data_IF_820129236092
#
_entry.id   IF_820129236092
#
_cell.length_a   1.000
_cell.length_b   1.000
_cell.length_c   1.000
_cell.angle_alpha   90.00
_cell.angle_beta   90.00
_cell.angle_gamma   90.00
#
_symmetry.space_group_name_H-M   'P 1'
#
loop_
_entity.id
_entity.type
_entity.pdbx_description
1 polymer ?
#
# COMPACT_ATOMS: atom_id res chain seq x y z
N UNK A 1 -18.98 -8.54 44.38
CA UNK A 1 -19.05 -9.79 43.43
C UNK A 1 -18.47 -8.66 41.96
N UNK A 2 -17.46 -8.43 42.38
CA UNK A 2 -16.87 -7.73 40.76
C UNK A 2 -15.70 -8.75 39.91
N UNK A 3 -15.04 -9.50 40.47
CA UNK A 3 -13.66 -9.90 39.77
C UNK A 3 -13.78 -10.91 38.73
N UNK A 4 -14.83 -11.89 38.33
CA UNK A 4 -14.80 -13.13 37.65
C UNK A 4 -14.99 -12.62 36.08
N UNK A 5 -15.54 -10.93 35.64
CA UNK A 5 -15.66 -10.41 34.45
C UNK A 5 -14.26 -9.87 34.02
N UNK A 6 -13.46 -9.53 34.70
CA UNK A 6 -11.50 -8.93 34.21
C UNK A 6 -11.09 -10.28 33.91
N UNK A 7 -11.36 -11.35 34.70
CA UNK A 7 -10.41 -12.52 34.10
C UNK A 7 -10.83 -13.07 32.88
N UNK A 8 -11.84 -13.52 32.77
CA UNK A 8 -12.77 -14.05 31.34
C UNK A 8 -12.05 -13.19 29.71
N UNK A 9 -12.21 -12.00 30.38
CA UNK A 9 -11.76 -11.22 29.56
C UNK A 9 -10.14 -11.18 28.72
N UNK A 10 -9.48 -11.24 30.13
CA UNK A 10 -7.65 -11.25 29.82
C UNK A 10 -7.55 -12.88 29.32
N UNK A 11 -8.22 -13.81 29.36
CA UNK A 11 -7.98 -14.97 29.00
C UNK A 11 -8.53 -15.16 27.42
N UNK A 12 -9.66 -14.43 26.70
CA UNK A 12 -9.74 -14.11 25.94
C UNK A 12 -9.10 -13.68 24.99
N UNK A 13 -8.27 -12.75 25.33
CA UNK A 13 -7.19 -11.88 24.86
C UNK A 13 -6.03 -12.30 24.50
N UNK A 14 -5.70 -13.61 25.66
CA UNK A 14 -4.58 -14.59 25.84
C UNK A 14 -4.60 -15.28 24.47
N UNK A 15 -6.30 -15.95 24.72
CA UNK A 15 -6.31 -17.18 23.42
C UNK A 15 -6.21 -16.30 21.91
N UNK A 16 -7.05 -15.27 22.08
CA UNK A 16 -6.93 -14.94 20.15
C UNK A 16 -5.20 -13.84 19.78
N UNK A 17 -4.33 -13.71 21.03
CA UNK A 17 -3.53 -13.49 21.36
C UNK A 17 -2.12 -14.54 20.36
N UNK A 18 -2.55 -15.49 21.16
CA UNK A 18 -1.85 -16.48 20.74
C UNK A 18 -2.36 -17.24 19.60
N UNK A 19 -3.29 -17.47 19.12
CA UNK A 19 -3.89 -17.87 17.67
C UNK A 19 -3.24 -16.78 16.95
N UNK A 20 -2.92 -15.44 16.91
CA UNK A 20 -2.26 -14.69 15.93
C UNK A 20 -1.22 -14.89 15.46
N UNK A 21 -0.34 -15.68 17.17
CA UNK A 21 1.21 -16.30 16.99
C UNK A 21 1.56 -17.00 16.36
N UNK A 22 0.63 -18.34 16.65
CA UNK A 22 0.53 -19.70 15.92
C UNK A 22 0.34 -19.41 14.17
N UNK A 23 -0.43 -18.31 13.69
CA UNK A 23 -0.99 -18.32 12.84
C UNK A 23 0.50 -17.31 11.70
N UNK A 24 1.14 -16.97 12.63
CA UNK A 24 2.68 -16.33 11.47
C UNK A 24 3.99 -17.59 11.71
N UNK A 25 3.72 -18.62 12.26
CA UNK A 25 4.68 -19.44 12.51
C UNK A 25 4.67 -20.61 11.31
N UNK A 26 3.82 -20.30 10.80
CA UNK A 26 3.38 -21.37 9.28
C UNK A 26 3.79 -20.52 8.00
N UNK A 27 3.94 -19.34 7.70
CA UNK A 27 4.31 -18.98 6.21
C UNK A 27 5.92 -18.18 6.21
N UNK A 28 6.49 -19.31 5.61
CA UNK A 28 8.18 -19.13 5.57
C UNK A 28 8.66 -18.68 4.46
N UNK A 29 7.48 -18.81 3.09
CA UNK A 29 8.25 -18.33 2.23
C UNK A 29 7.66 -17.17 1.83
N UNK A 30 8.64 -15.90 1.63
CA UNK A 30 8.54 -14.86 1.05
C UNK A 30 7.87 -14.45 -0.29
N UNK A 31 7.62 -13.74 -0.39
CA UNK A 31 7.19 -13.03 -1.63
C UNK A 31 8.22 -12.37 -2.40
N UNK A 32 9.04 -11.55 -1.58
CA UNK A 32 10.38 -10.86 -1.67
C UNK A 32 11.16 -11.47 -3.43
N UNK A 33 11.65 -11.03 -4.47
CA UNK A 33 11.94 -10.97 -5.39
C UNK A 33 10.82 -11.59 -6.69
N UNK A 34 9.30 -11.46 -6.90
CA UNK A 34 8.62 -11.25 -7.49
C UNK A 34 7.93 -10.05 -8.21
N UNK A 35 7.59 -9.83 -9.50
CA UNK A 35 7.41 -8.87 -9.57
C UNK A 35 6.66 -7.88 -9.06
N UNK A 36 6.74 -6.49 -9.29
CA UNK A 36 5.49 -5.59 -8.65
C UNK A 36 5.90 -5.16 -7.23
N UNK A 37 6.68 -5.68 -6.62
CA UNK A 37 7.32 -5.44 -5.40
C UNK A 37 7.33 -4.02 -4.94
N UNK A 38 7.22 -2.88 -5.96
CA UNK A 38 7.16 -1.79 -5.41
C UNK A 38 5.69 -1.51 -5.01
N UNK A 39 4.47 -1.87 -5.68
CA UNK A 39 3.18 -1.72 -5.49
C UNK A 39 2.63 -2.53 -3.82
N UNK A 40 4.32 -3.31 -3.38
CA UNK A 40 3.51 -3.87 -1.92
C UNK A 40 4.32 -3.14 -0.95
N UNK A 41 4.56 -1.74 -0.90
CA UNK A 41 4.95 -0.64 -0.55
C UNK A 41 3.64 0.07 -0.29
N UNK A 42 3.78 0.83 0.99
CA UNK A 42 2.26 1.83 1.25
C UNK A 42 2.45 3.11 0.21
N UNK A 43 1.71 4.05 0.09
CA UNK A 43 1.15 5.12 -0.68
C UNK A 43 1.35 6.41 -0.06
N UNK A 44 1.08 6.25 1.31
CA UNK A 44 1.32 7.44 2.20
C UNK A 44 2.32 7.36 3.30
N UNK A 45 2.96 8.03 3.55
CA UNK A 45 3.08 7.99 5.48
C UNK A 45 2.18 7.46 6.28
N UNK A 46 0.96 8.15 6.06
CA UNK A 46 -0.07 7.89 6.78
C UNK A 46 0.03 6.41 6.92
N UNK A 47 -0.47 5.81 6.02
CA UNK A 47 -0.75 4.26 6.02
C UNK A 47 0.65 3.64 6.07
N UNK A 48 1.75 4.33 6.12
CA UNK A 48 3.67 3.30 6.37
C UNK A 48 3.59 3.34 7.35
N UNK A 49 3.18 4.35 8.84
CA UNK A 49 3.60 4.39 9.89
C UNK A 49 2.02 3.67 10.61
N UNK A 50 1.50 3.41 9.91
CA UNK A 50 0.52 2.36 10.78
C UNK A 50 0.61 0.89 10.09
N UNK A 51 1.87 0.34 10.11
CA UNK A 51 2.05 -0.52 9.71
C UNK A 51 1.80 -1.19 8.14
N UNK A 52 0.64 -0.19 7.90
CA UNK A 52 0.32 -0.50 5.94
C UNK A 52 -0.86 -1.33 5.91
N UNK A 53 -1.42 -0.87 6.94
CA UNK A 53 -3.30 -1.60 7.18
C UNK A 53 -3.83 -0.57 6.24
N UNK A 54 -4.51 -0.84 5.30
CA UNK A 54 -5.35 0.46 4.68
C UNK A 54 -6.70 -0.22 3.92
N UNK A 55 -6.94 -1.67 4.35
CA UNK A 55 -7.80 -1.32 3.17
C UNK A 55 -9.63 -1.54 3.47
N UNK A 56 -9.66 -0.85 4.59
CA UNK A 56 -11.07 -0.66 5.23
C UNK A 56 -11.01 0.83 5.10
N UNK A 57 -10.01 1.81 5.45
CA UNK A 57 -9.77 3.31 5.06
C UNK A 57 -10.14 3.61 4.05
N UNK A 58 -10.85 5.33 4.44
CA UNK A 58 -11.13 5.97 2.77
C UNK A 58 -10.69 7.17 2.65
N UNK A 59 -10.81 7.91 4.07
CA UNK A 59 -10.81 9.26 4.44
C UNK A 59 -9.20 9.86 4.12
N UNK A 60 -8.61 9.09 4.03
CA UNK A 60 -6.83 9.42 4.46
C UNK A 60 -5.90 9.11 3.42
N UNK A 61 -5.53 10.12 2.35
CA UNK A 61 -4.25 10.04 2.04
C UNK A 61 -4.47 9.56 0.45
N UNK A 62 -4.03 8.62 -0.57
CA UNK A 62 -4.48 7.82 -1.37
C UNK A 62 -5.48 7.03 -1.90
N UNK A 63 -6.60 7.80 -1.77
CA UNK A 63 -8.09 6.90 -2.06
C UNK A 63 -7.75 6.29 -3.78
N UNK A 64 -8.17 4.82 -3.41
CA UNK A 64 -7.99 3.82 -4.51
C UNK A 64 -7.20 2.99 -4.93
N UNK A 65 -6.22 3.72 -4.09
CA UNK A 65 -5.01 2.38 -5.04
C UNK A 65 -5.09 1.45 -3.60
N UNK A 66 -5.10 1.45 -2.63
CA UNK A 66 -5.19 0.50 -1.48
C UNK A 66 -6.33 -0.41 -1.43
N UNK A 67 -7.78 0.10 -1.69
CA UNK A 67 -8.84 -0.02 -2.08
C UNK A 67 -9.54 0.28 -3.27
N UNK A 68 -10.07 0.28 -4.21
CA UNK A 68 -10.82 0.90 -5.14
C UNK A 68 -12.50 1.33 -4.49
N UNK A 69 -12.84 0.74 -3.54
CA UNK A 69 -14.43 1.03 -2.92
C UNK A 69 -14.24 2.39 -2.31
N UNK A 70 -12.98 2.86 -1.62
CA UNK A 70 -12.67 4.15 -0.96
C UNK A 70 -13.04 5.30 -1.44
N UNK A 71 -12.88 5.34 -2.67
CA UNK A 71 -13.79 6.41 -3.44
C UNK A 71 -14.91 6.67 -3.62
N UNK A 72 -15.93 5.68 -3.41
CA UNK A 72 -17.14 5.86 -3.49
C UNK A 72 -17.55 6.61 -2.02
N UNK A 73 -16.57 6.84 -1.30
CA UNK A 73 -16.87 7.50 0.12
C UNK A 73 -16.54 8.94 0.38
N UNK A 74 -15.84 9.62 -0.87
CA UNK A 74 -15.17 10.97 -1.09
C UNK A 74 -16.11 12.07 -0.62
N UNK A 75 -15.89 12.94 -0.29
CA UNK A 75 -16.81 14.05 0.09
C UNK A 75 -15.69 15.37 -0.88
N UNK A 76 -14.83 15.62 -0.47
CA UNK A 76 -14.21 16.48 -1.21
C UNK A 76 -12.95 15.86 -2.60
N UNK A 77 -12.46 17.06 -3.24
CA UNK A 77 -11.47 16.72 -4.49
C UNK A 77 -10.04 16.19 -3.32
N UNK A 78 -9.35 15.09 -3.57
CA UNK A 78 -7.99 15.25 -3.52
C UNK A 78 -6.93 15.20 -3.79
N UNK A 79 -6.04 15.96 -3.21
CA UNK A 79 -4.84 15.92 -4.32
C UNK A 79 -3.27 15.13 -3.17
N UNK A 80 -3.25 14.38 -3.45
CA UNK A 80 -1.43 13.97 -3.12
C UNK A 80 -0.58 13.36 -3.88
N UNK A 81 0.64 14.37 -3.00
CA UNK A 81 1.46 13.39 -3.63
C UNK A 81 2.77 12.79 -2.15
N UNK A 82 3.27 11.77 -2.41
CA UNK A 82 4.62 11.22 -1.64
C UNK A 82 6.01 11.14 -2.52
N UNK A 83 6.68 11.01 -1.17
CA UNK A 83 7.90 10.76 -1.61
C UNK A 83 8.55 9.82 -0.20
N UNK A 84 9.18 8.95 -0.56
CA UNK A 84 9.67 7.74 -0.12
C UNK A 84 11.16 7.71 -0.35
N UNK A 85 11.98 7.94 0.29
CA UNK A 85 13.31 7.77 0.51
C UNK A 85 13.76 6.59 1.56
N UNK A 86 13.88 5.70 0.43
CA UNK A 86 14.57 3.95 0.72
C UNK A 86 16.00 3.82 0.77
N UNK A 87 16.30 2.81 1.75
CA UNK A 87 17.74 2.68 1.91
C UNK A 87 18.69 2.20 0.31
N UNK A 88 19.82 2.55 -0.16
CA UNK A 88 20.17 1.94 -1.35
C UNK A 88 19.83 2.45 -2.59
N UNK A 89 20.01 3.54 -2.63
CA UNK A 89 20.19 4.56 -3.56
C UNK A 89 18.43 4.30 -4.29
N UNK A 90 17.39 3.93 -3.24
CA UNK A 90 16.28 3.54 -3.93
C UNK A 90 15.09 4.64 -3.65
N UNK A 91 13.97 4.94 -4.22
CA UNK A 91 12.95 5.48 -4.06
C UNK A 91 11.87 5.13 -4.60
N UNK A 92 10.80 5.63 -4.36
CA UNK A 92 9.13 5.44 -4.45
C UNK A 92 8.49 7.07 -4.25
N UNK A 93 8.25 7.65 -5.29
CA UNK A 93 7.41 9.01 -5.97
C UNK A 93 5.76 8.23 -6.16
N UNK A 94 4.73 9.03 -5.34
CA UNK A 94 3.78 8.64 -6.05
C UNK A 94 2.58 10.17 -5.89
N UNK A 95 1.88 10.39 -7.18
CA UNK A 95 0.68 11.36 -6.59
C UNK A 95 -0.53 10.99 -7.15
N UNK A 96 -1.50 11.61 -6.76
CA UNK A 96 -3.00 11.04 -7.41
C UNK A 96 -3.98 12.34 -7.05
N UNK A 97 -4.77 11.94 -7.91
CA UNK A 97 -5.92 13.52 -7.98
C UNK A 97 -7.36 12.15 -7.69
N UNK A 98 -8.22 12.67 -6.92
CA UNK A 98 -9.40 11.83 -6.57
C UNK A 98 -10.83 12.83 -6.21
N UNK A 99 -11.79 12.65 -6.29
CA UNK A 99 -13.01 13.27 -6.25
C UNK A 99 -13.91 12.44 -6.59
N UNK A 100 -15.15 12.80 -5.82
CA UNK A 100 -16.39 12.60 -5.99
C UNK A 100 -17.54 12.59 -7.36
N UNK A 101 -17.86 11.54 -7.40
CA UNK A 101 -19.39 12.12 -9.17
C UNK A 101 -20.14 11.84 -8.22
N UNK A 102 -20.92 12.56 -8.09
CA UNK A 102 -22.65 12.90 -7.92
C UNK A 102 -23.41 11.90 -8.64
N UNK A 103 -24.85 11.15 -8.11
CA UNK A 103 -24.46 11.50 -7.00
C UNK A 103 -24.25 10.24 -6.10
N UNK A 104 -23.54 9.43 -6.12
CA UNK A 104 -23.20 7.95 -5.57
C UNK A 104 -21.72 7.42 -6.09
N UNK A 105 -20.72 7.89 -6.86
CA UNK A 105 -19.66 7.78 -7.00
C UNK A 105 -18.36 8.37 -7.29
N UNK A 106 -17.64 7.83 -6.98
CA UNK A 106 -16.16 8.50 -7.31
C UNK A 106 -15.42 7.93 -8.23
N UNK A 107 -14.05 8.57 -8.59
CA UNK A 107 -13.29 8.42 -9.46
C UNK A 107 -11.47 9.31 -8.47
N UNK A 108 -11.14 8.33 -8.86
CA UNK A 108 -9.52 8.73 -8.78
C UNK A 108 -8.65 7.69 -9.69
N UNK A 109 -7.21 8.51 -10.25
CA UNK A 109 -6.48 8.79 -10.84
C UNK A 109 -5.04 8.72 -10.26
N UNK A 110 -3.98 8.40 -10.33
CA UNK A 110 -2.65 8.55 -9.73
C UNK A 110 -1.90 7.64 -10.64
N UNK A 111 0.09 7.78 -10.25
CA UNK A 111 1.02 7.50 -10.70
C UNK A 111 1.65 6.90 -9.65
N UNK A 112 2.53 5.82 -9.55
CA UNK A 112 3.57 5.30 -8.76
C UNK A 112 5.10 5.31 -9.73
N UNK A 113 5.87 5.77 -9.60
CA UNK A 113 6.89 5.40 -9.83
C UNK A 113 7.89 5.00 -8.84
N UNK A 114 9.14 4.25 -8.73
CA UNK A 114 10.11 3.47 -8.26
C UNK A 114 11.21 3.19 -8.81
N UNK A 115 11.96 3.24 -8.33
CA UNK A 115 13.57 2.90 -9.06
C UNK A 115 14.76 2.68 -8.12
N UNK A 116 15.49 2.23 -8.43
CA UNK A 116 17.19 2.25 -8.14
C UNK A 116 17.88 2.79 -8.97
N UNK A 117 18.60 3.67 -8.26
CA UNK A 117 19.83 4.43 -9.05
C UNK A 117 21.20 4.16 -9.17
N UNK A 118 21.98 4.11 -9.78
CA UNK A 118 23.26 4.10 -8.81
C UNK A 118 23.84 2.75 -9.04
N UNK A 119 23.13 1.86 -9.75
CA UNK A 119 23.28 0.20 -9.66
C UNK A 119 25.11 -0.03 -10.18
N UNK A 120 25.53 -0.14 -9.16
CA UNK A 120 27.26 -0.64 -9.64
C UNK A 120 27.41 -1.61 -10.76
N UNK A 121 27.39 -1.41 -12.50
CA UNK A 121 27.59 -2.55 -13.33
C UNK A 121 28.87 -2.84 -12.80
N UNK A 122 28.85 -4.41 -13.21
CA UNK A 122 30.59 -5.30 -13.57
C UNK A 122 30.75 -6.16 -14.42
N UNK A 123 31.64 -6.22 -15.08
CA UNK A 123 31.72 -7.59 -15.89
C UNK A 123 32.15 -8.53 -15.00
N UNK A 124 32.25 -10.20 -15.66
CA UNK A 124 32.78 -10.87 -15.05
C UNK A 124 34.07 -11.21 -14.29
N UNK A 125 35.27 -10.46 -14.62
CA UNK A 125 35.72 -9.95 -13.66
C UNK A 125 36.20 -9.32 -12.73
N UNK A 126 35.18 -8.33 -12.35
CA UNK A 126 34.47 -7.88 -11.56
C UNK A 126 34.86 -6.08 -11.71
N UNK A 127 35.47 -6.02 -13.24
CA UNK A 127 35.52 -4.66 -13.25
C UNK A 127 34.65 -3.85 -13.73
N UNK A 128 34.54 -2.50 -12.70
CA UNK A 128 33.25 -1.56 -13.11
C UNK A 128 32.91 -1.45 -14.75
N UNK A 129 31.87 -1.27 -15.22
CA UNK A 129 31.33 -1.60 -16.44
C UNK A 129 30.52 0.19 -16.82
N UNK A 130 29.78 0.62 -15.68
CA UNK A 130 28.95 1.55 -15.40
C UNK A 130 27.90 1.85 -14.58
N UNK A 131 27.40 2.93 -14.48
CA UNK A 131 26.11 2.97 -13.31
C UNK A 131 24.91 2.70 -14.49
N UNK A 132 24.58 1.96 -14.09
CA UNK A 132 23.01 2.06 -14.10
C UNK A 132 21.74 2.52 -13.47
N UNK A 133 20.45 2.65 -13.78
CA UNK A 133 19.36 2.47 -12.93
C UNK A 133 18.11 1.69 -13.66
N UNK A 134 17.17 1.41 -12.68
CA UNK A 134 15.95 0.45 -13.17
C UNK A 134 14.82 1.51 -12.73
N UNK A 135 13.71 1.62 -13.42
CA UNK A 135 12.61 2.49 -13.16
C UNK A 135 11.04 1.72 -13.29
N UNK A 136 10.02 1.64 -12.28
CA UNK A 136 8.96 0.91 -12.26
C UNK A 136 7.89 2.06 -12.74
N UNK A 137 7.16 2.40 -13.16
CA UNK A 137 5.86 2.79 -13.22
C UNK A 137 4.48 2.04 -13.16
N UNK A 138 3.35 2.37 -12.39
CA UNK A 138 2.39 1.90 -12.28
C UNK A 138 1.27 3.08 -12.42
N UNK A 139 0.40 3.20 -13.30
CA UNK A 139 -1.07 4.24 -13.28
C UNK A 139 -1.95 3.25 -13.05
N UNK A 140 -2.51 4.53 -12.27
CA UNK A 140 -4.19 3.18 -12.05
C UNK A 140 -5.36 3.94 -12.04
N UNK A 141 -6.38 3.64 -12.68
CA UNK A 141 -7.70 4.68 -12.61
C UNK A 141 -8.68 3.86 -11.58
N UNK A 142 -9.30 4.80 -10.54
CA UNK A 142 -9.89 4.19 -9.65
C UNK A 142 -11.47 4.22 -10.07
N UNK A 143 -12.71 3.64 -9.59
CA UNK A 143 -14.02 3.77 -10.16
C UNK A 143 -14.73 2.96 -8.71
N UNK A 144 -15.47 3.53 -8.33
CA UNK A 144 -16.40 2.93 -7.11
C UNK A 144 -17.64 4.00 -7.41
N UNK A 145 -18.79 2.81 -7.10
CA UNK A 145 -20.22 3.18 -6.75
C UNK A 145 -20.63 2.71 -5.44
N UNK A 146 -20.86 4.09 -4.57
CA UNK A 146 -21.60 3.62 -3.20
C UNK A 146 -23.04 3.42 -3.61
N UNK A 147 -23.13 2.02 -3.23
CA UNK A 147 -24.51 1.34 -3.93
C UNK A 147 -26.15 1.54 -2.44
N UNK A 148 -25.50 2.19 -1.35
CA UNK A 148 -26.68 2.39 -0.40
C UNK A 148 -25.45 2.93 0.57
N UNK A 149 -25.74 3.91 1.41
CA UNK A 149 -25.29 5.05 2.29
C UNK A 149 -23.88 4.29 3.30
N UNK A 150 -23.87 2.99 3.26
CA UNK A 150 -22.86 1.86 4.18
C UNK A 150 -22.11 1.38 3.86
N UNK A 151 -22.37 0.93 1.94
CA UNK A 151 -21.86 0.03 1.37
C UNK A 151 -21.22 0.46 -0.16
N UNK A 152 -19.87 0.25 -0.11
CA UNK A 152 -19.33 0.95 -2.00
C UNK A 152 -19.01 -0.31 -2.44
N UNK A 153 -18.45 0.03 -3.81
CA UNK A 153 -18.47 -1.47 -4.43
C UNK A 153 -17.11 -0.64 -5.13
N UNK A 154 -15.97 -0.97 -5.84
CA UNK A 154 -15.15 -0.43 -6.33
C UNK A 154 -13.93 -0.94 -7.07
N UNK A 155 -13.62 -0.60 -8.62
CA UNK A 155 -12.65 -1.09 -9.44
C UNK A 155 -11.48 -0.63 -9.71
N UNK A 156 -10.28 -1.31 -9.91
CA UNK A 156 -8.78 -0.41 -10.58
C UNK A 156 -8.46 -1.04 -11.79
N UNK A 157 -8.27 0.08 -12.56
CA UNK A 157 -7.63 -1.10 -13.98
C UNK A 157 -5.81 -0.01 -13.71
N UNK A 158 -5.32 -1.22 -13.97
CA UNK A 158 -4.01 -0.49 -13.44
C UNK A 158 -2.82 -0.83 -14.83
N UNK A 159 -2.10 -0.16 -15.28
CA UNK A 159 -0.77 0.05 -16.54
C UNK A 159 0.23 -0.07 -15.47
N UNK A 160 1.25 -0.65 -16.07
CA UNK A 160 2.66 -1.12 -15.77
C UNK A 160 3.54 -0.83 -16.52
N UNK A 161 4.72 -0.06 -16.49
CA UNK A 161 6.08 0.01 -17.61
C UNK A 161 7.09 -0.08 -16.41
N UNK A 162 7.82 -0.98 -16.91
CA UNK A 162 9.18 -0.99 -16.48
C UNK A 162 10.59 -0.95 -17.25
N UNK A 163 11.77 -0.46 -17.01
CA UNK A 163 12.61 -0.22 -17.87
C UNK A 163 13.66 -0.95 -17.15
N UNK A 164 14.46 -1.74 -17.34
CA UNK A 164 15.30 -2.74 -17.34
C UNK A 164 16.82 -2.23 -17.08
N UNK A 165 17.67 -2.07 -16.19
CA UNK A 165 19.10 -1.75 -16.37
C UNK A 165 20.46 -2.11 -16.88
N UNK A 166 19.82 -2.56 -18.00
CA UNK A 166 20.65 -2.75 -19.68
C UNK A 166 21.45 -2.10 -20.78
N UNK A 167 22.23 -2.66 -21.43
CA UNK A 167 22.57 -1.87 -22.39
C UNK A 167 21.44 -2.49 -23.49
N UNK A 168 20.88 -1.09 -24.40
CA UNK A 168 19.48 -1.75 -24.74
C UNK A 168 17.98 -1.04 -24.13
N UNK A 169 18.46 -0.64 -23.05
CA UNK A 169 16.80 -0.33 -22.51
C UNK A 169 15.81 -1.60 -22.93
N UNK A 170 15.84 -2.74 -22.55
CA UNK A 170 14.22 -3.66 -22.25
C UNK A 170 13.41 -2.98 -21.56
N UNK A 171 12.36 -2.87 -22.23
CA UNK A 171 10.87 -2.31 -21.48
C UNK A 171 10.24 -3.20 -21.53
N UNK A 172 9.60 -3.42 -20.34
CA UNK A 172 8.36 -4.18 -20.19
C UNK A 172 6.98 -3.46 -19.99
N UNK A 173 5.85 -4.32 -20.42
CA UNK A 173 4.36 -3.65 -19.94
C UNK A 173 3.52 -4.50 -19.31
N UNK A 174 2.62 -4.46 -18.37
CA UNK A 174 2.31 -5.26 -18.03
C UNK A 174 0.37 -4.01 -17.70
N UNK A 175 -0.67 -4.76 -17.56
CA UNK A 175 -2.16 -4.60 -16.94
C UNK A 175 -2.10 -5.24 -15.37
N UNK A 176 -2.84 -4.80 -15.03
CA UNK A 176 -3.76 -5.33 -13.43
C UNK A 176 -4.99 -4.85 -13.36
N UNK A 177 -5.71 -5.82 -12.96
CA UNK A 177 -6.83 -5.29 -11.89
C UNK A 177 -7.41 -5.37 -10.28
N UNK A 178 -8.11 -4.79 -10.14
CA UNK A 178 -8.57 -4.79 -8.75
C UNK A 178 -9.94 -4.73 -8.41
N UNK A 179 -10.11 -5.46 -7.26
CA UNK A 179 -11.96 -5.46 -6.69
C UNK A 179 -11.97 -4.92 -5.58
N UNK A 180 -12.57 -4.24 -4.94
CA UNK A 180 -12.79 -3.84 -3.76
C UNK A 180 -14.31 -3.14 -3.50
N UNK A 181 -14.22 -3.63 -1.84
CA UNK A 181 -15.32 -3.59 -0.84
C UNK A 181 -15.48 -2.69 0.25
N UNK A 182 -16.18 -2.42 0.66
CA UNK A 182 -15.96 -1.20 1.97
C UNK A 182 -17.71 -1.35 2.57
N UNK A 183 -17.71 -1.95 3.72
CA UNK A 183 -18.79 -1.88 4.46
C UNK A 183 -18.56 -0.94 5.75
N UNK A 184 -19.30 0.10 5.77
CA UNK A 184 -19.43 0.93 7.12
C UNK A 184 -20.51 0.40 8.39
N UNK A 185 -20.12 -0.80 9.12
CA UNK A 185 -20.98 -0.78 9.58
C UNK A 185 -21.87 0.43 10.89
N UNK A 186 -20.57 1.27 11.53
CA UNK A 186 -21.09 2.43 12.11
C UNK A 186 -20.57 3.36 12.04
N UNK A 187 -20.79 4.22 12.95
CA UNK A 187 -19.47 5.47 12.65
C UNK A 187 -18.63 5.14 13.17
N UNK A 188 -18.09 4.62 13.84
CA UNK A 188 -16.87 4.07 14.47
C UNK A 188 -16.02 2.89 13.92
N UNK A 189 -16.90 1.82 12.96
CA UNK A 189 -16.70 0.92 12.85
C UNK A 189 -16.47 0.31 10.90
N UNK A 190 -15.30 0.34 10.77
CA UNK A 190 -15.41 -0.07 8.91
C UNK A 190 -14.66 -0.88 8.78
N UNK A 191 -15.21 -2.13 7.72
CA UNK A 191 -14.96 -3.01 7.39
C UNK A 191 -14.45 -3.43 5.58
N UNK A 192 -13.44 -3.42 5.27
CA UNK A 192 -12.93 -3.60 3.79
C UNK A 192 -12.61 -5.08 3.43
N UNK A 193 -12.62 -5.01 2.08
CA UNK A 193 -12.12 -6.02 1.40
C UNK A 193 -11.86 -6.24 0.04
N UNK A 194 -10.32 -6.39 0.02
CA UNK A 194 -9.87 -5.87 -1.71
C UNK A 194 -9.40 -7.49 -2.01
N UNK A 195 -9.37 -7.74 -3.72
CA UNK A 195 -8.73 -8.92 -4.67
C UNK A 195 -7.92 -7.75 -5.26
N UNK A 196 -6.55 -7.46 -5.06
CA UNK A 196 -5.09 -6.62 -5.97
C UNK A 196 -4.62 -7.62 -6.84
N UNK A 197 -4.07 -6.88 -7.96
CA UNK A 197 -3.04 -7.25 -8.79
C UNK A 197 -3.73 -8.88 -9.71
N UNK A 198 -4.58 -9.10 -9.78
CA UNK A 198 -5.16 -10.11 -10.02
C UNK A 198 -5.44 -9.88 -11.78
N UNK A 199 -4.58 -11.08 -12.31
CA UNK A 199 -4.16 -11.44 -13.73
C UNK A 199 -3.36 -10.24 -13.81
N UNK A 200 -2.20 -9.72 -13.06
CA UNK A 200 -1.46 -8.72 -13.20
C UNK A 200 -0.07 -9.83 -13.86
N UNK A 201 0.87 -8.90 -14.61
CA UNK A 201 1.86 -9.48 -15.04
C UNK A 201 2.80 -8.39 -15.92
N UNK A 202 4.22 -8.56 -16.37
CA UNK A 202 4.75 -7.69 -17.21
C UNK A 202 4.83 -8.87 -18.28
N UNK A 203 5.03 -8.16 -19.59
CA UNK A 203 5.66 -9.18 -20.65
C UNK A 203 6.74 -8.68 -21.04
N UNK A 204 7.98 -9.43 -21.37
CA UNK A 204 9.41 -8.78 -21.85
C UNK A 204 9.26 -9.56 -23.14
N UNK A 205 9.91 -8.89 -24.12
CA UNK A 205 10.20 -8.90 -25.36
C UNK A 205 11.93 -8.89 -25.61
N UNK A 206 12.81 -10.33 -25.44
CA UNK A 206 14.04 -10.48 -25.63
C UNK A 206 14.72 -10.26 -27.13
N UNK A 207 13.70 -9.97 -28.37
CA UNK A 207 14.20 -10.25 -28.95
C UNK A 207 14.52 -8.45 -29.75
N UNK A 208 14.31 -7.36 -28.79
CA UNK A 208 14.68 -5.88 -28.95
C UNK A 208 16.47 -6.15 -28.50
N UNK A 209 16.75 -6.72 -28.00
CA UNK A 209 18.13 -6.75 -27.42
C UNK A 209 19.85 -7.43 -28.46
N UNK A 210 19.31 -8.26 -29.44
CA UNK A 210 19.79 -8.94 -30.28
C UNK A 210 19.67 -8.99 -31.54
N UNK A 211 18.71 -7.99 -31.84
CA UNK A 211 18.26 -7.78 -32.92
C UNK A 211 18.21 -9.08 -33.93
N UNK A 212 17.35 -10.24 -33.00
CA UNK A 212 17.06 -11.89 -33.31
C UNK A 212 16.08 -12.30 -33.19
N UNK A 213 15.06 -12.90 -33.46
CA UNK A 213 13.92 -13.90 -32.76
C UNK A 213 14.10 -13.86 -31.35
N UNK A 214 13.24 -13.11 -30.34
CA UNK A 214 13.46 -13.08 -29.41
C UNK A 214 12.19 -13.88 -28.70
N UNK A 215 11.91 -14.49 -27.23
CA UNK A 215 11.24 -14.74 -26.74
C UNK A 215 10.43 -13.91 -26.11
N UNK A 216 9.46 -14.08 -25.91
CA UNK A 216 7.96 -13.58 -24.94
C UNK A 216 8.44 -14.12 -23.92
N UNK A 217 8.82 -13.10 -22.55
CA UNK A 217 8.82 -13.38 -20.97
C UNK A 217 7.41 -13.14 -20.15
N UNK A 218 6.15 -13.82 -19.39
CA UNK A 218 5.89 -13.35 -18.69
C UNK A 218 6.25 -13.23 -17.29
N UNK A 219 6.41 -12.36 -16.23
CA UNK A 219 6.67 -12.47 -14.83
C UNK A 219 5.23 -11.60 -14.16
N UNK A 220 4.74 -12.81 -13.49
CA UNK A 220 3.33 -12.68 -12.87
C UNK A 220 3.62 -12.07 -11.46
N UNK A 221 2.56 -11.19 -11.26
CA UNK A 221 2.56 -10.48 -9.87
C UNK A 221 1.57 -11.36 -9.11
N UNK A 222 2.15 -11.57 -7.34
CA UNK A 222 1.39 -12.25 -6.71
C UNK A 222 0.19 -11.35 -6.36
N UNK A 223 -1.05 -12.15 -6.69
CA UNK A 223 -2.20 -11.73 -6.12
C UNK A 223 -2.52 -11.52 -5.08
N UNK A 224 -3.31 -10.23 -4.16
CA UNK A 224 -3.36 -9.94 -3.19
C UNK A 224 -4.93 -10.72 -2.57
N UNK A 225 -5.16 -10.99 -1.70
CA UNK A 225 -6.48 -10.90 -0.75
C UNK A 225 -6.14 -10.50 0.34
N UNK A 226 -7.03 -9.13 0.52
CA UNK A 226 -6.97 -8.50 1.73
C UNK A 226 -8.24 -8.20 2.62
N UNK A 227 -8.30 -8.49 4.10
CA UNK A 227 -9.50 -8.36 4.76
C UNK A 227 -8.60 -7.23 5.60
N UNK A 228 -9.76 -6.21 5.86
CA UNK A 228 -9.46 -5.44 7.30
C UNK A 228 -10.28 -4.50 7.91
N UNK A 229 -10.18 -4.03 9.21
CA UNK A 229 -10.91 -3.26 9.38
C UNK A 229 -10.75 -1.97 10.20
N UNK A 230 -10.88 -0.78 10.23
CA UNK A 230 -10.94 0.36 11.24
C UNK A 230 -11.52 0.55 12.45
N UNK A 231 -11.38 1.13 13.06
CA UNK A 231 -12.17 0.70 14.70
C UNK A 231 -11.52 1.96 15.46
N UNK A 232 -12.60 3.37 15.69
CA UNK A 232 -12.48 5.02 15.90
C UNK A 232 -13.34 4.98 17.58
N UNK A 233 -12.53 4.47 18.63
CA UNK A 233 -12.91 4.87 20.05
C UNK A 233 -12.36 5.72 20.33
N UNK A 234 -13.05 6.77 20.05
CA UNK A 234 -13.04 8.56 20.22
C UNK A 234 -11.83 9.25 19.88
N UNK A 235 -10.75 9.35 20.30
CA UNK A 235 -9.38 10.04 19.85
C UNK A 235 -8.10 9.05 19.81
N UNK A 236 -8.58 7.93 19.38
CA UNK A 236 -7.62 6.76 18.58
C UNK A 236 -8.18 5.70 17.72
N UNK A 237 -7.86 6.01 16.79
CA UNK A 237 -7.99 4.73 15.56
C UNK A 237 -6.88 3.71 15.11
N UNK A 238 -7.47 2.41 15.53
CA UNK A 238 -7.23 1.31 15.42
C UNK A 238 -7.52 0.60 13.77
N UNK A 239 -6.57 0.08 13.73
CA UNK A 239 -6.42 -0.41 11.88
C UNK A 239 -5.54 -1.92 12.03
N UNK A 240 -6.29 -3.05 11.27
CA UNK A 240 -6.12 -3.80 11.11
C UNK A 240 -6.21 -4.64 9.65
N UNK A 241 -5.14 -5.20 9.13
CA UNK A 241 -5.06 -6.36 7.83
C UNK A 241 -4.65 -7.43 7.97
N UNK A 242 -5.34 -8.23 7.24
CA UNK A 242 -4.93 -9.20 6.79
C UNK A 242 -4.71 -9.63 5.22
N UNK A 243 -3.71 -9.95 4.90
CA UNK A 243 -3.18 -10.14 3.40
C UNK A 243 -2.70 -11.63 3.32
N UNK A 244 -3.15 -12.43 2.39
CA UNK A 244 -3.12 -13.51 1.48
C UNK A 244 -2.43 -12.82 0.03
N UNK A 245 -1.36 -13.99 0.09
CA UNK A 245 -0.72 -13.51 -1.15
C UNK A 245 -0.93 -14.92 -2.29
N UNK A 246 -0.88 -14.91 -3.34
CA UNK A 246 -1.14 -16.28 -4.11
C UNK A 246 -0.08 -15.97 -5.67
N UNK A 247 0.65 -16.96 -5.88
CA UNK A 247 1.44 -16.66 -6.88
C UNK A 247 1.33 -17.99 -7.42
N UNK A 248 0.68 -18.42 -8.72
CA UNK A 248 0.12 -19.22 -9.21
C UNK A 248 -0.25 -20.53 -8.38
N UNK A 249 0.13 -21.70 -8.57
CA UNK A 249 -0.46 -23.16 -7.51
C UNK A 249 0.49 -23.17 -6.44
N UNK A 250 1.63 -22.65 -6.64
CA UNK A 250 2.73 -23.58 -5.40
C UNK A 250 3.28 -22.13 -4.34
N UNK A 251 2.76 -21.44 -4.70
CA UNK A 251 3.43 -19.99 -3.90
C UNK A 251 2.51 -19.26 -3.13
N UNK A 252 2.67 -19.55 -1.78
CA UNK A 252 1.43 -18.55 -0.70
C UNK A 252 2.44 -17.93 0.33
N UNK A 253 1.80 -16.70 0.78
CA UNK A 253 2.47 -15.82 2.16
C UNK A 253 1.52 -15.60 2.56
N UNK A 254 1.44 -14.77 3.91
CA UNK A 254 0.50 -13.89 4.33
C UNK A 254 1.27 -13.41 5.64
N UNK A 255 0.73 -12.35 5.64
CA UNK A 255 1.10 -10.76 6.10
C UNK A 255 -0.13 -10.12 7.35
N UNK A 256 0.17 -9.74 8.03
CA UNK A 256 -0.45 -9.21 9.67
C UNK A 256 -0.17 -7.45 9.68
N UNK A 257 -1.06 -7.03 9.74
CA UNK A 257 -0.38 -5.38 9.65
C UNK A 257 -1.42 -4.84 10.98
N UNK A 258 -1.19 -4.40 11.88
CA UNK A 258 -1.69 -3.08 13.13
C UNK A 258 -1.17 -2.14 13.03
N UNK A 259 -1.83 -1.23 13.33
CA UNK A 259 -1.34 0.57 13.37
C UNK A 259 -2.39 0.91 14.65
N UNK A 260 -1.83 1.88 15.00
CA UNK A 260 -2.93 2.87 15.99
C UNK A 260 -2.24 4.29 15.70
N UNK A 261 -3.64 5.44 15.77
CA UNK A 261 -3.31 6.43 15.75
C UNK A 261 -3.92 6.91 17.11
N UNK A 262 -2.77 8.33 17.28
CA UNK A 262 -3.60 8.85 18.98
C UNK A 262 -3.44 10.42 18.46
N UNK A 263 -4.88 11.29 18.88
CA UNK A 263 -5.12 12.73 18.33
C UNK A 263 -4.95 13.25 19.68
N UNK A 264 -3.71 13.73 20.06
CA UNK A 264 -3.21 14.34 21.33
C UNK A 264 -4.05 16.09 21.09
N UNK A 265 -4.21 16.03 20.12
CA UNK A 265 -4.59 17.87 20.08
C UNK A 265 -5.25 17.78 18.05
N UNK A 266 -6.53 18.82 18.17
CA UNK A 266 -7.39 18.55 16.69
C UNK A 266 -6.24 18.66 15.57
N UNK A 267 -5.66 19.07 15.68
CA UNK A 267 -4.52 19.11 13.81
C UNK A 267 -3.33 18.23 14.47
N UNK A 268 -3.03 17.16 15.23
CA UNK A 268 -1.97 16.27 15.49
C UNK A 268 -2.15 15.55 15.47
N UNK A 269 -1.64 14.65 14.69
CA UNK A 269 -1.33 13.01 14.76
C UNK A 269 0.03 12.12 15.24
N UNK A 270 -0.65 11.65 15.79
CA UNK A 270 0.71 10.44 16.41
C UNK A 270 0.36 9.48 15.68
N UNK A 271 1.55 8.59 15.64
CA UNK A 271 1.01 6.73 15.16
C UNK A 271 2.21 5.52 14.92
N UNK A 272 1.67 4.73 15.34
CA UNK A 272 2.58 3.74 15.39
C UNK A 272 2.00 2.40 14.82
N UNK A 273 3.05 1.81 14.06
CA UNK A 273 2.56 0.71 13.56
C UNK A 273 3.41 -0.78 13.15
N UNK A 274 2.63 -1.89 13.32
CA UNK A 274 3.91 -3.05 12.99
C UNK A 274 3.05 -3.42 11.38
N UNK A 275 3.97 -3.91 10.72
CA UNK A 275 3.83 -4.91 9.50
C UNK A 275 4.87 -5.61 9.64
N UNK A 276 4.02 -7.05 9.43
CA UNK A 276 4.76 -8.71 10.01
C UNK A 276 6.10 -8.58 10.79
N UNK A 277 6.11 -7.67 12.22
CA UNK A 277 6.91 -7.59 13.05
C UNK A 277 7.34 -6.18 13.06
N UNK A 278 7.85 -5.67 11.19
CA UNK A 278 8.66 -4.62 11.42
C UNK A 278 7.78 -3.12 11.49
N UNK A 279 8.28 -2.46 12.55
CA UNK A 279 7.63 -1.26 13.23
C UNK A 279 7.50 -0.10 12.30
N UNK A 280 7.05 0.73 12.41
CA UNK A 280 6.86 1.64 11.73
C UNK A 280 6.51 3.03 12.62
N UNK A 281 6.60 4.30 12.89
CA UNK A 281 6.02 5.38 13.65
C UNK A 281 5.88 6.89 12.76
N UNK A 282 5.03 7.21 13.30
CA UNK A 282 4.90 9.03 12.50
C UNK A 282 3.91 9.99 13.04
N UNK A 283 3.75 10.72 12.41
CA UNK A 283 3.10 12.26 12.85
C UNK A 283 2.33 12.52 11.70
N UNK A 284 1.11 13.61 11.74
CA UNK A 284 0.77 13.98 11.09
C UNK A 284 0.25 15.55 11.25
N UNK A 285 0.69 16.51 10.49
CA UNK A 285 -0.28 18.26 10.89
C UNK A 285 -0.98 18.45 10.05
N UNK A 286 -2.59 18.59 10.27
CA UNK A 286 -3.17 19.09 9.78
C UNK A 286 -3.06 20.93 10.01
N UNK A 287 -3.52 21.70 8.78
CA UNK A 287 -3.65 23.25 9.03
C UNK A 287 -4.41 23.50 7.44
N UNK A 288 -4.33 24.93 7.72
CA UNK A 288 -5.53 25.42 6.92
C UNK A 288 -4.64 26.67 6.10
N UNK A 289 -4.74 25.87 4.61
CA UNK A 289 -4.42 26.37 3.15
C UNK A 289 -5.50 27.42 2.29
N UNK A 290 -6.29 26.95 1.90
CA UNK A 290 -7.49 27.44 0.99
C UNK A 290 -8.58 27.26 1.91
N UNK A 291 -8.85 26.27 2.57
CA UNK A 291 -10.08 26.45 2.97
C UNK A 291 -9.62 25.64 5.20
N UNK A 292 -10.80 26.24 5.40
CA UNK A 292 -10.54 25.11 7.14
C UNK A 292 -9.95 23.55 7.08
N UNK A 293 -8.69 23.62 7.38
CA UNK A 293 -8.43 21.92 7.79
C UNK A 293 -7.68 21.04 6.22
N UNK A 294 -7.95 21.88 5.01
CA UNK A 294 -7.93 21.27 3.89
C UNK A 294 -6.38 20.89 3.59
N UNK A 295 -5.17 21.06 4.46
CA UNK A 295 -3.88 20.38 4.16
C UNK A 295 -3.40 19.86 5.05
N UNK A 296 -2.53 18.54 4.50
CA UNK A 296 -1.99 17.78 5.92
C UNK A 296 -0.77 17.22 5.49
N UNK A 297 0.32 16.92 6.31
CA UNK A 297 1.65 16.60 5.68
C UNK A 297 2.02 16.02 7.18
N UNK A 298 2.24 15.05 6.46
CA UNK A 298 2.56 13.39 7.54
C UNK A 298 4.46 12.92 7.38
N UNK A 299 4.79 12.65 8.23
CA UNK A 299 5.71 11.59 8.01
C UNK A 299 5.42 10.50 8.66
N UNK A 300 6.27 9.28 7.91
CA UNK A 300 6.81 8.14 8.74
C UNK A 300 8.12 7.52 8.79
N UNK A 301 8.30 7.24 9.69
CA UNK A 301 10.16 6.37 9.66
C UNK A 301 9.34 4.82 9.72
N UNK A 302 9.89 4.40 8.94
CA UNK A 302 9.82 2.72 9.01
C UNK A 302 11.19 2.03 8.62
N UNK A 303 10.71 0.95 9.66
CA UNK A 303 12.59 -0.27 10.02
C UNK A 303 12.30 -0.89 8.66
N UNK A 304 13.25 -1.08 7.92
CA UNK A 304 13.23 -2.04 6.70
C UNK A 304 13.37 -3.39 7.25
N UNK A 305 13.75 -4.26 6.25
CA UNK A 305 13.99 -5.55 6.57
C UNK A 305 15.29 -5.77 7.42
N UNK A 306 16.14 -6.59 7.39
CA UNK A 306 17.94 -6.92 7.93
C UNK A 306 18.31 -6.90 7.16
N UNK A 307 19.19 -5.45 7.83
CA UNK A 307 19.84 -4.88 7.40
C UNK A 307 19.55 -3.26 6.30
N UNK A 308 18.36 -3.97 6.18
CA UNK A 308 18.32 -2.39 4.85
C UNK A 308 18.59 -1.12 5.53
N UNK A 309 17.95 -0.60 6.95
CA UNK A 309 18.31 0.49 7.65
C UNK A 309 17.07 1.09 7.48
N UNK A 310 16.85 2.64 8.25
CA UNK A 310 15.65 3.49 7.97
C UNK A 310 15.03 3.81 6.69
N UNK A 311 14.05 3.98 5.91
CA UNK A 311 13.39 5.05 5.64
C UNK A 311 12.51 5.97 6.13
N UNK A 312 12.29 7.27 4.86
CA UNK A 312 11.85 7.92 5.39
C UNK A 312 10.34 8.31 4.19
N UNK A 313 9.58 8.82 5.15
CA UNK A 313 8.16 9.24 4.09
C UNK A 313 7.53 10.75 4.31
N UNK A 314 7.21 10.97 3.09
CA UNK A 314 6.60 12.18 3.22
C UNK A 314 5.15 12.14 2.25
N UNK A 315 3.96 12.51 2.94
CA UNK A 315 3.17 12.72 2.54
C UNK A 315 2.65 13.66 2.45
N UNK A 316 2.08 15.15 1.41
CA UNK A 316 1.09 15.54 1.58
C UNK A 316 -0.08 15.93 0.74
N UNK A 317 -1.15 16.28 1.75
CA UNK A 317 -2.51 16.05 0.62
C UNK A 317 -3.38 17.44 1.34
N UNK A 318 -3.82 17.46 0.09
CA UNK A 318 -4.79 18.74 -0.20
C UNK A 318 -6.07 18.34 -0.82
N UNK A 319 -7.05 18.90 -0.09
CA UNK A 319 -8.73 18.48 0.26
C UNK A 319 -9.54 19.90 -0.45
N UNK A 320 -10.17 20.11 -1.58
CA UNK A 320 -10.81 21.22 -1.84
C UNK A 320 -12.00 21.20 -2.56
#
# INVERSE_FOLDING_TARGET
MGKTGSSKVKEKIKIFLTIIFLFNILSAEGIAGFAGSFLRFGTTAYSMSMGGGFTAAFDQGFPGYQNPASVGFLNDRNVTVLHHFLPLDRYLISGSFSTKLPPSAGLGIGIINAGVDKIDGRDASGKQTGLFSTEEYAIYLSFANKLVKKISLGVNVKIFYQVLPIEGRINSKGTGVDAGFIYRHSKNLELGFVIQDWNASYAWNTGEIFNEKGSTYEDEFPMQIRAGFVYRPGSFDIIGDYTYFQMGNHVSSNRIRLGGEYIPMERIFVRAGINNFLPSVGMGLQYSLLKPDDAQLDYALVLGMRGEGLSHVFTYVLKF
#
